data_IF_333640570437
#
_entry.id   IF_333640570437
#
_cell.length_a   1.000
_cell.length_b   1.000
_cell.length_c   1.000
_cell.angle_alpha   90.00
_cell.angle_beta   90.00
_cell.angle_gamma   90.00
#
_symmetry.space_group_name_H-M   'P 1'
#
loop_
_entity.id
_entity.type
_entity.pdbx_description
1 polymer ?
#
# COMPACT_ATOMS: atom_id res chain seq x y z
N UNK A 1 -4.53 15.32 -11.23
CA UNK A 1 -3.40 15.01 -10.11
C UNK A 1 -3.53 15.19 -8.59
N UNK A 2 -3.02 14.78 -7.31
CA UNK A 2 -3.51 14.65 -6.01
C UNK A 2 -3.21 15.82 -5.67
N UNK A 3 -4.05 16.86 -4.31
CA UNK A 3 -3.58 17.57 -3.49
C UNK A 3 -2.38 17.52 -2.98
N UNK A 4 -1.55 18.68 -2.69
CA UNK A 4 -0.60 18.93 -2.02
C UNK A 4 -0.73 19.34 -0.53
N UNK A 5 -0.35 18.50 0.46
CA UNK A 5 -1.05 19.29 1.97
C UNK A 5 -1.24 18.11 2.60
N UNK A 6 -2.55 17.16 1.61
CA UNK A 6 -3.71 16.51 2.15
C UNK A 6 -3.01 15.03 2.94
N UNK A 7 -2.93 14.51 3.48
CA UNK A 7 -1.93 13.01 3.83
C UNK A 7 -3.08 12.01 3.40
N UNK A 8 -2.42 11.26 2.89
CA UNK A 8 -2.71 9.83 1.74
C UNK A 8 -2.00 8.75 2.03
N UNK A 9 -2.25 7.53 2.30
CA UNK A 9 -1.91 6.38 2.05
C UNK A 9 -1.92 5.47 0.70
N UNK A 10 -1.08 5.27 0.22
CA UNK A 10 -1.18 4.23 -1.33
C UNK A 10 -0.50 2.86 -0.86
N UNK A 11 -1.16 2.09 -1.67
CA UNK A 11 -0.95 0.74 -2.20
C UNK A 11 -0.31 0.53 -3.43
N UNK A 12 0.85 0.08 -3.93
CA UNK A 12 1.19 -0.67 -4.64
C UNK A 12 1.18 -2.08 -4.86
N UNK A 13 0.79 -2.26 -5.74
CA UNK A 13 0.20 -4.14 -6.46
C UNK A 13 0.79 -3.93 -7.98
N UNK A 14 1.39 -5.60 -8.02
CA UNK A 14 1.40 -6.34 -9.30
C UNK A 14 1.03 -7.55 -9.10
N UNK A 15 -0.30 -7.88 -9.89
CA UNK A 15 -0.55 -8.70 -10.30
C UNK A 15 -0.96 -8.75 -8.53
N UNK A 16 -1.34 -10.66 -7.97
CA UNK A 16 -1.29 -10.74 -7.08
C UNK A 16 -0.33 -10.38 -5.23
N UNK A 17 0.67 -9.77 -5.93
CA UNK A 17 1.81 -9.36 -5.24
C UNK A 17 1.51 -8.23 -4.52
N UNK A 18 1.29 -7.71 -2.99
CA UNK A 18 1.61 -5.82 -2.67
C UNK A 18 2.75 -6.11 -2.65
N UNK A 19 3.48 -4.73 -2.84
CA UNK A 19 4.70 -4.40 -3.48
C UNK A 19 5.02 -3.61 -1.88
N UNK A 20 4.04 -2.41 -2.14
CA UNK A 20 4.52 -1.40 -0.89
C UNK A 20 2.99 -0.65 -0.97
N UNK A 21 3.22 -0.37 0.48
CA UNK A 21 2.57 0.55 1.45
C UNK A 21 2.63 2.09 1.83
N UNK A 22 2.93 2.94 1.15
CA UNK A 22 3.21 4.39 1.43
C UNK A 22 2.72 5.46 1.95
N UNK A 23 2.87 5.93 2.59
CA UNK A 23 2.81 7.41 3.03
C UNK A 23 3.24 8.73 2.32
N UNK A 24 1.97 9.62 2.02
CA UNK A 24 2.54 11.19 2.11
C UNK A 24 1.76 12.44 1.99
N UNK A 25 2.07 13.59 2.46
CA UNK A 25 1.40 15.05 2.26
C UNK A 25 2.13 15.41 0.77
N UNK A 26 2.47 15.36 -0.04
CA UNK A 26 2.79 15.57 -1.45
C UNK A 26 2.25 14.94 -2.20
N UNK A 27 1.98 15.88 -3.03
CA UNK A 27 1.65 15.14 -4.52
C UNK A 27 2.30 13.74 -5.22
N UNK A 28 0.85 12.78 -5.69
CA UNK A 28 1.45 11.40 -5.95
C UNK A 28 2.84 11.44 -7.13
N UNK A 29 2.13 12.63 -7.71
CA UNK A 29 2.92 13.46 -8.75
C UNK A 29 4.80 13.32 -8.62
N UNK A 30 4.77 13.95 -7.68
CA UNK A 30 5.82 14.90 -6.90
C UNK A 30 6.63 13.49 -6.20
N UNK A 31 5.97 12.81 -5.45
CA UNK A 31 6.51 11.64 -4.19
C UNK A 31 6.68 10.66 -5.35
N UNK A 32 6.45 10.00 -6.46
CA UNK A 32 7.11 9.19 -7.85
C UNK A 32 8.17 9.63 -8.30
N UNK A 33 7.80 11.07 -8.54
CA UNK A 33 9.14 11.45 -9.69
C UNK A 33 10.19 11.57 -8.96
N UNK A 34 10.10 11.72 -7.88
CA UNK A 34 11.40 12.03 -6.66
C UNK A 34 11.62 10.64 -6.70
N UNK A 35 11.17 9.54 -6.20
CA UNK A 35 11.85 8.06 -6.06
C UNK A 35 12.26 7.31 -7.27
N UNK A 36 11.61 7.68 -8.17
CA UNK A 36 11.74 7.20 -10.11
C UNK A 36 12.92 7.83 -10.37
N UNK A 37 12.95 8.90 -9.94
CA UNK A 37 14.59 10.38 -10.40
C UNK A 37 15.85 9.59 -9.24
N UNK A 38 15.38 8.97 -8.21
CA UNK A 38 16.57 9.00 -7.33
C UNK A 38 17.88 7.82 -7.59
N UNK A 39 18.95 8.60 -7.27
CA UNK A 39 20.25 8.05 -7.66
C UNK A 39 21.18 7.55 -6.83
N UNK A 40 20.64 7.16 -5.73
CA UNK A 40 21.49 6.66 -4.44
C UNK A 40 22.01 7.69 -3.72
N UNK A 41 21.69 9.17 -3.76
CA UNK A 41 22.42 10.60 -3.14
C UNK A 41 21.74 10.07 -1.62
N UNK A 42 22.84 10.20 -1.17
CA UNK A 42 22.50 10.01 0.22
C UNK A 42 22.16 8.43 1.23
N UNK A 43 22.35 7.36 0.45
CA UNK A 43 21.79 6.61 0.19
C UNK A 43 20.46 5.75 -0.06
N UNK A 44 19.34 6.80 -0.89
CA UNK A 44 18.13 6.52 -1.04
C UNK A 44 18.20 6.56 -2.40
N UNK A 45 17.92 4.90 -3.09
CA UNK A 45 18.04 4.47 -4.43
C UNK A 45 16.54 4.35 -5.05
N UNK A 46 15.70 5.07 -4.63
CA UNK A 46 14.53 5.35 -4.76
C UNK A 46 13.22 3.71 -4.63
N UNK A 47 12.89 3.55 -5.00
CA UNK A 47 11.64 2.73 -4.88
C UNK A 47 12.15 1.18 -5.66
N UNK A 48 12.29 0.02 -4.80
CA UNK A 48 12.64 -1.09 -5.76
C UNK A 48 11.89 -1.52 -6.90
N UNK A 49 10.61 -1.57 -6.47
CA UNK A 49 9.38 -1.89 -7.48
C UNK A 49 9.60 -1.02 -8.79
N UNK A 50 10.53 0.13 -8.54
CA UNK A 50 10.36 1.27 -10.26
C UNK A 50 10.85 0.37 -11.37
N UNK A 51 11.51 -0.85 -11.39
CA UNK A 51 11.82 -2.00 -12.28
C UNK A 51 10.42 -2.82 -13.01
N UNK A 52 9.03 -2.84 -12.37
CA UNK A 52 8.08 -3.45 -12.72
C UNK A 52 6.83 -2.36 -13.77
N UNK A 53 6.80 -3.68 -14.38
CA UNK A 53 6.37 -2.86 -16.14
C UNK A 53 5.02 -2.29 -15.87
N UNK A 54 4.54 -3.08 -14.61
CA UNK A 54 2.83 -2.19 -14.52
C UNK A 54 2.94 -2.93 -13.36
N UNK A 55 1.79 -1.86 -12.52
CA UNK A 55 1.71 -2.05 -11.07
C UNK A 55 0.47 -1.48 -11.23
N UNK A 56 -0.48 -1.67 -9.99
CA UNK A 56 -1.69 -1.21 -9.47
C UNK A 56 -1.31 0.08 -8.36
N UNK A 57 -1.89 1.07 -8.52
CA UNK A 57 -1.86 2.15 -7.60
C UNK A 57 -3.45 2.34 -6.85
N UNK A 58 -3.38 2.17 -5.80
CA UNK A 58 -4.49 2.61 -4.34
C UNK A 58 -4.44 3.19 -3.67
N UNK A 59 -5.07 4.45 -3.78
CA UNK A 59 -5.03 5.89 -2.89
C UNK A 59 -5.86 6.01 -1.93
N UNK A 60 -5.78 6.45 -0.46
CA UNK A 60 -6.94 7.15 0.23
C UNK A 60 -6.02 8.38 0.89
N UNK A 61 -6.99 9.41 0.68
CA UNK A 61 -7.15 11.06 1.17
C UNK A 61 -7.66 10.88 2.75
N UNK A 62 -6.93 11.82 3.74
CA UNK A 62 -7.45 11.85 5.02
C UNK A 62 -7.30 13.32 5.32
N UNK A 63 -8.16 13.96 5.05
CA UNK A 63 -8.70 15.58 5.66
C UNK A 63 -8.16 16.19 6.86
N UNK A 64 -8.74 15.07 8.06
CA UNK A 64 -8.61 15.01 9.32
C UNK A 64 -7.59 14.90 10.40
N UNK A 65 -6.69 14.03 9.03
CA UNK A 65 -5.14 13.49 10.38
C UNK A 65 -4.11 13.91 9.94
N UNK A 66 -3.18 13.97 10.55
CA UNK A 66 -1.86 14.13 10.72
C UNK A 66 -1.26 13.18 9.99
N UNK A 67 0.43 13.55 9.72
CA UNK A 67 1.05 12.68 9.34
C UNK A 67 1.08 11.60 10.73
N UNK A 68 1.41 11.61 11.55
CA UNK A 68 1.90 10.34 12.77
C UNK A 68 0.68 9.19 12.76
N UNK A 69 -0.53 9.69 12.65
CA UNK A 69 -2.00 9.63 12.35
C UNK A 69 -1.66 8.46 11.32
N UNK A 70 -1.21 8.80 10.20
CA UNK A 70 -1.29 8.38 8.86
C UNK A 70 -0.44 7.24 8.42
N UNK A 71 0.79 7.48 9.28
CA UNK A 71 1.72 6.77 9.48
C UNK A 71 1.44 5.07 10.03
N UNK A 72 0.69 5.49 11.39
CA UNK A 72 -0.26 4.52 11.84
C UNK A 72 -0.87 3.14 11.21
N UNK A 73 -2.21 4.17 10.33
CA UNK A 73 -2.67 3.36 9.21
C UNK A 73 -1.79 2.65 8.09
N UNK A 74 -0.99 3.25 7.82
CA UNK A 74 0.05 2.53 7.11
C UNK A 74 0.65 1.48 7.49
N UNK A 75 1.44 1.15 9.01
CA UNK A 75 1.78 0.54 9.49
C UNK A 75 0.69 -1.06 9.82
N UNK A 76 -0.71 -0.63 10.37
CA UNK A 76 -1.86 -1.31 10.46
C UNK A 76 -2.37 -1.88 9.35
N UNK A 77 -2.51 -1.06 8.02
CA UNK A 77 -2.38 -1.98 6.39
C UNK A 77 -1.20 -3.12 6.23
N UNK A 78 0.04 -2.85 6.53
CA UNK A 78 1.10 -3.88 6.39
C UNK A 78 0.65 -5.17 7.48
N UNK A 79 0.69 -4.93 8.63
CA UNK A 79 -0.10 -5.70 9.69
C UNK A 79 -1.11 -6.69 9.12
N UNK A 80 -2.32 -6.02 8.90
CA UNK A 80 -3.63 -6.49 7.86
C UNK A 80 -3.04 -7.77 6.31
N UNK A 81 -2.53 -6.68 5.74
CA UNK A 81 -1.68 -7.65 4.75
C UNK A 81 -1.25 -9.19 4.84
N UNK A 82 0.14 -8.27 6.27
CA UNK A 82 0.67 -9.60 6.64
C UNK A 82 -0.10 -10.93 6.84
N UNK A 83 -0.96 -10.36 8.00
CA UNK A 83 -2.28 -11.86 8.71
C UNK A 83 -2.99 -12.35 7.39
N UNK A 84 -3.41 -11.64 6.60
CA UNK A 84 -3.85 -12.36 5.42
C UNK A 84 -3.24 -13.20 4.44
N UNK A 85 -2.27 -12.90 3.84
CA UNK A 85 -1.26 -13.47 2.67
C UNK A 85 -0.45 -13.88 3.40
N UNK A 86 -0.20 -14.25 4.78
CA UNK A 86 0.78 -14.74 5.44
C UNK A 86 2.86 -14.17 4.71
N UNK A 87 2.54 -12.46 4.37
CA UNK A 87 3.97 -12.38 3.71
C UNK A 87 3.55 -10.66 4.05
N UNK A 88 4.93 -10.41 4.23
CA UNK A 88 4.90 -8.55 3.98
C UNK A 88 4.94 -8.07 2.53
N UNK A 89 4.88 -6.70 2.44
CA UNK A 89 4.69 -6.09 1.27
C UNK A 89 6.37 -6.20 0.86
N UNK A 90 6.46 -6.65 -0.37
CA UNK A 90 8.00 -7.30 -1.13
C UNK A 90 8.76 -6.22 -0.91
N UNK A 91 8.54 -5.56 -1.23
CA UNK A 91 9.94 -3.74 -1.33
C UNK A 91 9.42 -3.21 -0.40
N UNK A 92 9.03 -3.61 0.86
CA UNK A 92 8.91 -2.91 1.96
C UNK A 92 10.49 -2.84 2.76
N UNK A 93 11.03 -1.20 3.10
CA UNK A 93 12.42 -1.30 3.68
C UNK A 93 11.84 -0.73 4.95
N UNK A 94 10.83 -0.06 5.37
CA UNK A 94 10.26 0.99 6.81
C UNK A 94 9.24 1.34 7.00
N UNK A 95 8.52 1.02 8.49
CA UNK A 95 7.20 1.09 8.80
C UNK A 95 7.45 1.88 9.56
N UNK A 96 6.44 2.90 9.77
CA UNK A 96 6.59 3.55 11.21
C UNK A 96 5.54 3.43 12.07
N UNK A 97 5.24 2.37 13.25
CA UNK A 97 3.77 2.37 13.94
C UNK A 97 3.42 3.25 14.87
N UNK A 98 3.84 4.20 15.14
CA UNK A 98 3.10 4.85 15.66
C UNK A 98 1.85 4.68 16.69
N UNK A 99 1.80 4.06 17.34
CA UNK A 99 0.82 2.95 18.08
C UNK A 99 0.19 4.06 18.84
N UNK A 100 0.50 5.47 19.48
CA UNK A 100 -0.67 6.22 19.93
C UNK A 100 -1.74 6.29 19.35
N UNK A 101 -2.23 6.40 18.22
CA UNK A 101 -3.51 6.48 17.48
C UNK A 101 -4.26 4.97 17.49
N UNK A 102 -5.39 5.15 18.63
CA UNK A 102 -5.79 3.58 18.49
C UNK A 102 -6.88 3.74 17.22
N UNK A 103 -7.12 4.59 16.77
CA UNK A 103 -8.67 4.17 15.52
C UNK A 103 -7.75 3.81 14.25
N UNK A 104 -6.59 3.70 13.97
CA UNK A 104 -5.89 3.22 13.09
C UNK A 104 -6.09 1.52 12.35
N UNK A 105 -6.35 0.75 12.97
CA UNK A 105 -6.72 -0.43 13.04
C UNK A 105 -8.18 -0.47 12.25
N UNK A 106 -8.57 0.25 12.69
CA UNK A 106 -10.36 0.50 12.25
C UNK A 106 -10.67 0.92 10.52
N UNK A 107 -9.61 2.36 10.79
CA UNK A 107 -9.73 2.46 9.71
C UNK A 107 -8.69 2.03 8.17
N UNK A 108 -7.72 1.23 8.82
CA UNK A 108 -7.05 0.12 7.88
C UNK A 108 -7.97 -0.93 7.32
N UNK A 109 -8.57 -1.36 7.69
CA UNK A 109 -9.82 -2.39 7.49
C UNK A 109 -10.87 -1.85 6.77
N UNK A 110 -11.05 -0.17 6.60
CA UNK A 110 -12.51 0.04 6.04
C UNK A 110 -11.38 0.31 4.96
N UNK A 111 -10.41 0.53 4.80
CA UNK A 111 -9.03 0.41 3.21
C UNK A 111 -9.35 -0.54 2.70
N UNK A 112 -8.90 -1.48 3.45
CA UNK A 112 -8.82 -2.98 2.37
C UNK A 112 -10.11 -3.57 2.26
N UNK A 113 -10.89 -2.87 3.07
CA UNK A 113 -12.46 -3.59 2.32
C UNK A 113 -13.14 -2.78 0.92
N UNK A 114 -12.35 -1.53 0.71
CA UNK A 114 -12.70 -1.20 -0.18
C UNK A 114 -11.86 -1.42 -1.43
N UNK A 115 -10.90 -2.16 -0.93
CA UNK A 115 -9.92 -2.71 -2.50
C UNK A 115 -10.73 -3.64 -3.42
N UNK A 116 -10.77 -3.38 -4.82
CA UNK A 116 -11.36 -4.54 -5.19
C UNK A 116 -11.08 -5.63 -5.12
N UNK A 117 -11.82 -6.59 -4.62
CA UNK A 117 -11.62 -7.97 -4.52
C UNK A 117 -11.51 -8.88 -5.90
N UNK A 118 -10.32 -8.95 -6.18
CA UNK A 118 -9.88 -9.97 -6.91
C UNK A 118 -9.18 -11.01 -5.85
N UNK A 119 -9.30 -11.03 -4.80
CA UNK A 119 -8.81 -12.24 -3.94
C UNK A 119 -9.15 -13.17 -3.49
N UNK A 120 -9.18 -14.24 -4.81
CA UNK A 120 -9.14 -15.92 -4.25
C UNK A 120 -7.81 -16.33 -3.81
N UNK A 121 -7.77 -16.42 -2.63
CA UNK A 121 -6.58 -17.41 -2.00
C UNK A 121 -7.43 -18.67 -1.86
N UNK A 122 -7.04 -19.97 -2.70
CA UNK A 122 -7.25 -21.13 -2.93
C UNK A 122 -6.09 -21.58 -2.15
N UNK A 123 -6.14 -22.47 -1.04
CA UNK A 123 -4.95 -23.00 -0.16
C UNK A 123 -5.44 -24.41 -0.54
N UNK A 124 -4.57 -25.17 -0.85
CA UNK A 124 -4.38 -26.44 -1.75
C UNK A 124 -5.86 -27.77 -0.77
N UNK A 125 -6.94 -27.84 -1.36
CA UNK A 125 -7.39 -29.24 -1.48
C UNK A 125 -8.09 -29.31 -2.94
N UNK A 126 -7.88 -29.14 -3.85
CA UNK A 126 -9.08 -30.42 -5.10
C UNK A 126 -9.39 -29.52 -6.13
N UNK A 127 -9.74 -29.99 -7.15
CA UNK A 127 -10.37 -28.92 -8.11
C UNK A 127 -11.54 -28.17 -8.58
N UNK A 128 -12.00 -27.42 -9.18
CA UNK A 128 -12.49 -27.44 -10.31
C UNK A 128 -12.77 -25.89 -11.34
N UNK A 129 -12.40 -26.16 -12.42
CA UNK A 129 -12.55 -25.42 -13.66
C UNK A 129 -14.11 -24.91 -13.54
N UNK A 130 -14.75 -24.09 -13.33
CA UNK A 130 -15.59 -22.79 -13.79
C UNK A 130 -15.45 -21.98 -14.56
N UNK A 131 -15.42 -21.73 -15.96
CA UNK A 131 -15.93 -20.39 -16.82
C UNK A 131 -17.33 -20.16 -16.01
N UNK A 132 -17.38 -18.78 -16.21
CA UNK A 132 -18.63 -18.09 -17.01
C UNK A 132 -18.35 -16.75 -17.59
N UNK A 133 -19.47 -16.56 -18.24
CA UNK A 133 -18.83 -14.91 -19.00
C UNK A 133 -20.25 -14.11 -18.40
N UNK A 134 -20.32 -13.18 -18.74
CA UNK A 134 -20.78 -12.04 -18.93
C UNK A 134 -21.24 -11.62 -17.52
#
# INVERSE_FOLDING_TARGET
MTRKGLPKVYIIKANELFLFIGVTTQSLTSRFRYGFNAIGKNGYYGYQWKTRLLVELYVWYFEAFDRNQVENIEAELAFLIRAKTGKWPIDQNEIHFNNKFENGKEIALKCLKLFPSNYFYFTKRRLHLISKKA
#
